data_IF_009777590129
#
_entry.id   IF_009777590129
#
_cell.length_a   1.000
_cell.length_b   1.000
_cell.length_c   1.000
_cell.angle_alpha   90.00
_cell.angle_beta   90.00
_cell.angle_gamma   90.00
#
_symmetry.space_group_name_H-M   'P 1'
#
loop_
_entity.id
_entity.type
_entity.pdbx_description
1 polymer ?
#
# COMPACT_ATOMS: atom_id res chain seq x y z
N UNK A 1 46.77 -2.02 -0.06
CA UNK A 1 47.20 -1.32 -1.54
C UNK A 1 46.51 -0.28 -1.45
N UNK A 2 46.98 1.19 -1.86
CA UNK A 2 46.71 2.10 -2.41
C UNK A 2 46.64 2.33 -3.65
N UNK A 3 45.62 3.20 -3.83
CA UNK A 3 44.84 2.39 -5.47
C UNK A 3 44.54 3.75 -5.64
N UNK A 4 45.02 4.58 -6.83
CA UNK A 4 45.24 5.89 -7.67
C UNK A 4 43.74 6.07 -8.48
N UNK A 5 44.07 4.75 -9.55
CA UNK A 5 42.86 4.60 -10.99
C UNK A 5 41.58 4.01 -10.44
N UNK A 6 40.62 5.01 -11.03
CA UNK A 6 39.25 4.93 -11.33
C UNK A 6 38.88 3.62 -12.04
N UNK A 7 39.64 3.27 -12.63
CA UNK A 7 38.90 1.90 -13.57
C UNK A 7 39.07 0.98 -12.30
N UNK A 8 40.33 0.60 -11.47
CA UNK A 8 40.20 0.09 -10.43
C UNK A 8 39.33 -0.21 -9.12
N UNK A 9 39.11 1.37 -8.84
CA UNK A 9 38.39 1.37 -7.98
C UNK A 9 37.05 1.12 -8.53
N UNK A 10 35.93 1.25 -9.28
CA UNK A 10 34.88 0.69 -9.92
C UNK A 10 34.90 -0.44 -9.75
N UNK A 11 36.15 -1.74 -10.50
CA UNK A 11 35.95 -2.79 -10.15
C UNK A 11 35.62 -3.50 -8.99
N UNK A 12 36.25 -2.26 -7.78
CA UNK A 12 36.43 -3.09 -6.41
C UNK A 12 35.19 -2.85 -6.17
N UNK A 13 34.57 -1.66 -6.46
CA UNK A 13 33.22 -1.27 -5.90
C UNK A 13 32.24 -2.29 -6.16
N UNK A 14 32.18 -3.38 -7.84
CA UNK A 14 31.45 -4.07 -8.21
C UNK A 14 31.78 -5.29 -7.51
N UNK A 15 32.70 -5.92 -7.32
CA UNK A 15 33.24 -7.11 -6.51
C UNK A 15 32.63 -6.73 -4.95
N UNK A 16 32.39 -5.70 -4.95
CA UNK A 16 31.94 -5.75 -2.87
C UNK A 16 30.69 -5.47 -3.29
N UNK A 17 30.02 -4.81 -3.96
CA UNK A 17 28.34 -5.11 -3.95
C UNK A 17 27.89 -5.73 -5.01
N UNK A 18 28.18 -6.24 -6.24
CA UNK A 18 27.57 -6.67 -7.44
C UNK A 18 27.69 -8.22 -7.20
N UNK A 19 28.60 -8.85 -6.55
CA UNK A 19 28.55 -10.03 -6.72
C UNK A 19 27.70 -10.58 -6.20
N UNK A 20 26.78 -11.90 -7.04
CA UNK A 20 25.96 -12.72 -6.45
C UNK A 20 26.09 -13.61 -5.38
N UNK A 21 27.03 -13.59 -4.81
CA UNK A 21 27.55 -14.30 -3.52
C UNK A 21 27.09 -13.84 -2.80
N UNK A 22 27.68 -12.39 -2.62
CA UNK A 22 27.53 -11.79 -1.65
C UNK A 22 25.79 -10.85 -1.42
N UNK A 23 25.11 -11.32 -2.28
CA UNK A 23 23.60 -11.06 -2.22
C UNK A 23 23.21 -9.09 -2.23
N UNK A 24 23.65 -8.18 -3.09
CA UNK A 24 23.87 -6.66 -3.33
C UNK A 24 23.96 -5.99 -1.10
N UNK A 25 24.94 -6.62 -0.43
CA UNK A 25 25.03 -6.15 0.51
C UNK A 25 24.74 -4.77 1.10
N UNK A 26 24.11 -4.54 2.36
CA UNK A 26 24.06 -2.74 2.76
C UNK A 26 25.28 -1.96 2.62
N UNK A 27 25.11 -1.23 2.92
CA UNK A 27 26.43 0.29 2.66
C UNK A 27 27.49 0.20 3.75
N UNK A 28 27.01 -0.08 5.09
CA UNK A 28 27.80 -0.45 5.88
C UNK A 28 28.61 -1.74 5.88
N UNK A 29 27.82 -3.09 5.39
CA UNK A 29 28.49 -4.24 4.90
C UNK A 29 29.79 -3.79 3.62
N UNK A 30 29.07 -3.35 2.55
CA UNK A 30 30.24 -3.12 1.34
C UNK A 30 31.18 -2.00 1.91
N UNK A 31 31.23 -1.20 2.61
CA UNK A 31 32.35 -0.31 3.04
C UNK A 31 33.55 -1.23 4.06
N UNK A 32 32.96 -2.13 4.68
CA UNK A 32 33.86 -3.31 5.17
C UNK A 32 34.26 -4.41 4.48
N UNK A 33 33.94 -4.81 3.02
CA UNK A 33 34.37 -5.32 2.14
C UNK A 33 35.51 -4.87 1.47
N UNK A 34 34.92 -3.45 1.32
CA UNK A 34 36.10 -2.56 0.67
C UNK A 34 37.33 -2.40 1.01
N UNK A 35 36.79 -2.16 2.49
CA UNK A 35 38.20 -1.88 3.95
C UNK A 35 39.24 -2.81 3.87
N UNK A 36 38.46 -4.25 3.68
CA UNK A 36 39.56 -5.55 3.53
C UNK A 36 40.86 -5.44 2.58
N UNK A 37 40.56 -5.19 1.62
CA UNK A 37 41.19 -5.37 0.23
C UNK A 37 41.95 -4.13 -0.23
N UNK A 38 41.30 -2.26 -0.51
CA UNK A 38 41.77 -1.29 -0.95
C UNK A 38 41.56 -0.39 -0.36
N UNK A 39 42.03 0.52 -0.25
CA UNK A 39 42.33 1.97 0.54
C UNK A 39 42.34 3.18 -0.94
N UNK A 40 41.79 3.94 -0.79
CA UNK A 40 42.08 5.17 -2.17
C UNK A 40 41.27 6.97 -1.27
N UNK A 41 41.82 7.89 -1.25
CA UNK A 41 41.12 9.25 -0.72
C UNK A 41 39.74 9.01 -1.19
N UNK A 42 38.90 9.44 -0.11
CA UNK A 42 37.19 9.31 0.12
C UNK A 42 36.80 7.82 -0.50
N UNK A 43 37.23 7.04 -0.04
CA UNK A 43 36.80 5.78 -0.83
C UNK A 43 35.28 5.61 0.24
N UNK A 44 35.07 6.01 1.25
CA UNK A 44 33.62 5.65 2.05
C UNK A 44 32.61 6.86 1.47
N UNK A 45 32.68 7.61 0.58
CA UNK A 45 32.18 8.54 -0.04
C UNK A 45 31.79 8.16 -1.50
N UNK A 46 32.41 7.15 -2.31
CA UNK A 46 32.38 6.51 -3.20
C UNK A 46 30.80 4.88 -2.73
N UNK A 47 32.07 4.72 -1.90
CA UNK A 47 30.82 3.34 -1.34
C UNK A 47 29.46 3.77 -1.36
N UNK A 48 29.02 4.71 -0.61
CA UNK A 48 28.10 5.38 -0.24
C UNK A 48 26.86 5.72 -1.79
N UNK A 49 28.03 6.24 -2.01
CA UNK A 49 27.41 6.87 -3.61
C UNK A 49 27.16 5.62 -4.73
N UNK A 50 28.13 4.36 -4.43
CA UNK A 50 27.72 3.36 -5.48
C UNK A 50 26.68 2.67 -5.14
N UNK A 51 26.38 2.50 -3.38
CA UNK A 51 25.48 1.67 -3.21
C UNK A 51 23.88 2.28 -3.37
N UNK A 52 24.19 4.23 -3.63
CA UNK A 52 22.97 4.59 -3.20
C UNK A 52 22.11 4.98 -5.10
N UNK A 53 23.28 4.84 -6.21
CA UNK A 53 23.24 4.82 -7.60
C UNK A 53 22.70 3.22 -7.99
N UNK A 54 22.97 2.28 -7.40
CA UNK A 54 23.00 1.22 -8.32
C UNK A 54 21.05 0.49 -8.28
N UNK A 55 20.82 0.34 -9.57
CA UNK A 55 19.52 0.42 -9.95
C UNK A 55 18.82 -1.14 -8.76
N UNK A 56 19.13 -1.87 -9.35
CA UNK A 56 19.32 -3.04 -8.73
C UNK A 56 18.42 -3.06 -6.70
N UNK A 57 19.42 -2.63 -5.88
CA UNK A 57 19.43 -1.99 -4.72
C UNK A 57 18.07 -1.13 -4.69
N UNK A 58 18.36 -0.05 -5.84
CA UNK A 58 16.58 1.07 -5.55
C UNK A 58 15.59 1.11 -5.85
N UNK A 59 15.23 -0.52 -6.55
CA UNK A 59 14.10 -1.12 -7.11
C UNK A 59 13.59 -1.98 -5.39
N UNK A 60 14.27 -3.11 -5.42
CA UNK A 60 14.75 -3.70 -4.38
C UNK A 60 14.37 -3.55 -2.99
N UNK A 61 15.24 -2.68 -2.69
CA UNK A 61 14.87 -2.11 -0.94
C UNK A 61 13.72 -1.46 -0.57
N UNK A 62 13.08 -1.60 0.06
CA UNK A 62 12.01 -1.03 0.69
C UNK A 62 12.42 0.56 1.47
N UNK A 63 12.14 1.64 0.83
CA UNK A 63 11.91 2.82 1.41
C UNK A 63 11.80 3.07 2.56
N UNK A 64 12.94 3.19 3.80
CA UNK A 64 13.36 3.17 4.91
C UNK A 64 13.09 4.90 5.12
N UNK A 65 13.25 5.51 4.15
CA UNK A 65 12.70 7.23 4.61
C UNK A 65 11.74 8.20 5.64
N UNK A 66 11.39 8.71 5.60
CA UNK A 66 10.68 9.41 7.05
C UNK A 66 9.32 8.50 6.91
N UNK A 67 8.85 8.80 8.42
CA UNK A 67 7.65 8.11 9.00
C UNK A 67 6.57 8.62 8.06
N UNK A 68 5.76 7.82 7.35
CA UNK A 68 4.53 8.06 6.52
C UNK A 68 4.22 9.36 7.17
N UNK A 69 3.07 10.31 6.23
CA UNK A 69 2.87 11.69 6.82
C UNK A 69 1.81 11.26 7.85
N UNK A 70 1.52 12.13 8.80
CA UNK A 70 -0.25 12.28 9.82
C UNK A 70 -1.03 11.73 8.71
N UNK A 71 -1.49 10.80 9.84
CA UNK A 71 -2.68 9.85 9.20
C UNK A 71 -3.84 11.35 9.16
N UNK A 72 -4.19 11.88 7.46
CA UNK A 72 -5.42 12.85 7.29
C UNK A 72 -6.88 12.12 8.43
N UNK A 73 -7.02 12.91 8.72
CA UNK A 73 -8.32 13.04 9.30
C UNK A 73 -10.00 13.32 8.40
N UNK A 74 -10.71 12.23 8.43
CA UNK A 74 -11.35 12.42 7.91
C UNK A 74 -12.51 13.74 8.38
N UNK A 75 -13.00 14.26 8.00
CA UNK A 75 -14.31 15.24 8.39
C UNK A 75 -15.57 14.64 9.46
N UNK A 76 -15.19 15.69 10.25
CA UNK A 76 -15.91 14.65 11.84
C UNK A 76 -18.01 15.21 10.89
N UNK A 77 -19.07 14.62 11.23
CA UNK A 77 -19.92 14.45 10.36
C UNK A 77 -20.78 15.18 11.15
N UNK A 78 -21.59 15.96 10.53
CA UNK A 78 -22.50 16.96 11.94
C UNK A 78 -23.86 16.30 12.11
N UNK A 79 -24.51 15.36 11.64
CA UNK A 79 -25.70 14.79 11.78
C UNK A 79 -25.37 13.41 11.47
N UNK A 80 -26.60 12.14 11.49
CA UNK A 80 -26.35 11.20 11.38
C UNK A 80 -26.72 10.91 9.87
N UNK A 81 -25.95 9.91 9.27
CA UNK A 81 -25.98 9.79 8.12
C UNK A 81 -25.80 10.57 7.09
N UNK A 82 -25.07 11.42 7.29
CA UNK A 82 -24.15 12.60 6.70
C UNK A 82 -23.12 11.90 5.78
N UNK A 83 -21.93 11.46 6.48
CA UNK A 83 -20.84 10.36 5.92
C UNK A 83 -21.29 8.99 5.70
N UNK A 84 -20.99 8.50 5.32
CA UNK A 84 -21.51 6.44 5.05
C UNK A 84 -20.32 5.82 4.49
N UNK A 85 -19.33 5.69 5.31
CA UNK A 85 -17.89 4.20 4.66
C UNK A 85 -19.32 3.23 4.61
N UNK A 86 -18.98 2.81 3.41
CA UNK A 86 -19.36 1.47 2.49
C UNK A 86 -18.39 0.70 2.29
N UNK A 87 -17.88 -0.62 2.45
CA UNK A 87 -17.27 -1.75 2.33
C UNK A 87 -18.09 -2.98 1.99
N UNK A 88 -17.37 -3.87 1.41
CA UNK A 88 -17.94 -5.14 0.54
C UNK A 88 -17.13 -6.14 1.77
N UNK A 89 -17.19 -6.67 2.72
CA UNK A 89 -16.87 -8.49 3.01
C UNK A 89 -16.84 -9.26 1.97
N UNK A 90 -16.60 -10.35 1.51
CA UNK A 90 -16.35 -10.78 0.10
C UNK A 90 -15.86 -12.41 0.53
N UNK A 91 -16.47 -13.46 0.01
CA UNK A 91 -15.82 -14.45 0.19
C UNK A 91 -16.44 -15.42 1.15
N UNK A 92 -17.44 -15.26 2.15
CA UNK A 92 -18.20 -15.80 2.94
C UNK A 92 -18.57 -17.06 2.63
N UNK A 93 -19.32 -18.10 3.31
CA UNK A 93 -19.33 -19.46 2.96
C UNK A 93 -20.82 -18.69 2.49
N UNK A 94 -21.54 -19.35 1.53
CA UNK A 94 -22.55 -19.53 1.42
C UNK A 94 -23.85 -19.47 2.30
N UNK A 95 -25.01 -18.61 2.94
CA UNK A 95 -25.95 -18.78 4.06
C UNK A 95 -27.00 -18.30 3.75
N UNK A 96 -27.84 -19.05 4.04
CA UNK A 96 -29.94 -18.52 4.59
C UNK A 96 -30.86 -19.28 3.09
N UNK A 97 -31.55 -18.21 3.39
CA UNK A 97 -32.34 -19.52 1.83
C UNK A 97 -32.14 -18.92 -0.09
N UNK A 98 -31.18 -17.84 0.22
CA UNK A 98 -30.81 -17.34 -0.55
C UNK A 98 -29.49 -17.82 -0.92
N UNK A 99 -28.18 -18.61 -0.26
CA UNK A 99 -27.27 -18.85 -0.08
C UNK A 99 -26.44 -17.46 -0.63
N UNK A 100 -26.58 -16.25 -0.06
CA UNK A 100 -25.99 -15.00 0.23
C UNK A 100 -24.52 -15.23 0.79
N UNK A 101 -23.35 -15.12 -0.39
CA UNK A 101 -21.88 -15.21 0.07
C UNK A 101 -20.94 -13.99 -0.11
N UNK A 102 -21.57 -12.75 -0.20
CA UNK A 102 -20.80 -11.60 0.53
C UNK A 102 -21.98 -10.49 1.40
N UNK A 103 -21.09 -9.72 1.59
CA UNK A 103 -22.10 -8.79 2.48
C UNK A 103 -21.35 -7.04 2.27
N UNK A 104 -22.57 -6.73 2.07
CA UNK A 104 -22.38 -4.93 2.04
C UNK A 104 -22.63 -4.24 3.44
N UNK A 105 -21.49 -3.82 4.15
CA UNK A 105 -21.13 -2.86 5.26
C UNK A 105 -21.39 -1.69 5.05
N UNK A 106 -22.31 -0.95 5.57
CA UNK A 106 -22.28 0.38 5.33
C UNK A 106 -22.84 0.89 7.32
N UNK A 107 -21.67 2.10 7.36
CA UNK A 107 -21.52 2.57 8.62
C UNK A 107 -22.00 4.14 9.07
N UNK A 108 -22.72 4.23 10.03
CA UNK A 108 -23.34 6.00 9.88
C UNK A 108 -21.96 6.34 10.47
N UNK A 109 -21.19 7.55 10.17
CA UNK A 109 -20.14 7.69 10.64
C UNK A 109 -20.26 8.64 12.29
N UNK A 110 -21.59 8.92 12.24
CA UNK A 110 -21.66 10.11 13.14
C UNK A 110 -21.98 8.95 14.24
N UNK A 111 -22.89 8.13 14.48
CA UNK A 111 -23.65 7.46 15.55
C UNK A 111 -23.00 6.34 15.49
N UNK A 112 -22.09 5.93 14.46
CA UNK A 112 -21.15 4.40 14.53
C UNK A 112 -21.85 3.14 14.50
N UNK A 113 -23.24 3.87 14.03
CA UNK A 113 -24.01 2.21 13.85
C UNK A 113 -23.81 1.57 12.68
N UNK A 114 -24.08 0.30 12.34
CA UNK A 114 -23.78 -0.70 11.17
C UNK A 114 -25.14 -0.65 11.08
N UNK A 115 -24.68 -1.43 9.58
CA UNK A 115 -26.00 -1.82 8.85
C UNK A 115 -25.45 -2.80 7.81
N UNK A 116 -25.88 -3.85 8.20
CA UNK A 116 -25.07 -5.36 6.97
C UNK A 116 -26.08 -5.89 6.17
N UNK A 117 -26.00 -5.97 5.04
CA UNK A 117 -26.69 -6.26 4.21
C UNK A 117 -26.02 -7.21 3.39
N UNK A 118 -26.98 -8.35 3.31
CA UNK A 118 -26.61 -9.84 2.43
C UNK A 118 -25.83 -9.65 0.91
N UNK A 119 -25.65 -10.06 0.25
CA UNK A 119 -25.65 -9.71 -1.04
C UNK A 119 -24.40 -11.28 -1.68
N UNK A 120 -24.45 -11.03 -3.32
CA UNK A 120 -23.80 -12.08 -3.86
C UNK A 120 -22.42 -11.35 -4.27
N UNK A 121 -20.88 -12.21 -4.39
CA UNK A 121 -20.12 -11.56 -5.43
C UNK A 121 -20.35 -11.51 -6.64
N UNK A 122 -21.38 -11.84 -7.30
CA UNK A 122 -21.50 -11.45 -8.79
C UNK A 122 -22.83 -10.36 -9.01
N UNK A 123 -23.29 -10.06 -7.91
CA UNK A 123 -23.92 -8.76 -8.19
C UNK A 123 -23.03 -7.92 -8.34
N UNK A 124 -24.03 -7.01 -9.61
CA UNK A 124 -22.46 -5.54 -10.37
C UNK A 124 -23.53 -4.34 -9.52
N UNK A 125 -22.71 -3.39 -9.99
CA UNK A 125 -22.88 -1.88 -9.05
C UNK A 125 -23.85 -1.77 -9.28
N UNK A 126 -24.72 -1.89 -10.43
CA UNK A 126 -26.43 -1.72 -10.34
C UNK A 126 -27.29 -2.46 -9.11
N UNK A 127 -26.83 -3.48 -9.42
CA UNK A 127 -27.64 -4.24 -7.94
C UNK A 127 -27.41 -3.88 -6.42
N UNK A 128 -25.67 -3.38 -6.70
CA UNK A 128 -25.33 -2.76 -5.02
C UNK A 128 -25.99 -1.04 -4.76
N UNK A 129 -26.38 -0.70 -6.05
CA UNK A 129 -26.97 0.78 -6.01
C UNK A 129 -28.28 0.48 -5.21
N UNK A 130 -29.51 -0.61 -5.90
CA UNK A 130 -30.51 -0.64 -5.79
C UNK A 130 -30.67 -1.50 -4.43
N UNK A 131 -29.48 -2.61 -3.85
CA UNK A 131 -29.66 -2.53 -2.63
C UNK A 131 -29.37 -1.52 -1.86
N UNK A 132 -28.71 -0.67 -1.69
CA UNK A 132 -28.35 0.69 -0.95
C UNK A 132 -29.53 1.42 -1.06
N UNK A 133 -30.09 1.92 -1.99
CA UNK A 133 -31.45 2.50 -2.41
C UNK A 133 -32.73 1.93 -1.62
N UNK A 134 -32.76 0.82 -1.98
CA UNK A 134 -34.54 -0.01 -0.84
C UNK A 134 -34.05 -0.27 0.47
N UNK A 135 -32.82 -0.02 0.69
CA UNK A 135 -32.47 -1.21 2.10
C UNK A 135 -31.95 -0.03 3.35
N UNK A 136 -30.93 0.80 2.51
CA UNK A 136 -30.32 2.13 3.40
C UNK A 136 -31.24 3.28 2.88
N UNK A 137 -31.30 3.66 1.84
CA UNK A 137 -31.73 4.98 1.77
C UNK A 137 -33.07 5.40 2.10
N UNK A 138 -34.06 4.67 1.96
CA UNK A 138 -35.22 4.60 2.14
C UNK A 138 -35.94 4.70 3.67
N UNK A 139 -34.81 4.75 4.52
CA UNK A 139 -35.54 4.96 6.30
C UNK A 139 -34.33 6.21 6.60
N UNK A 140 -33.36 6.30 6.21
CA UNK A 140 -32.31 6.89 6.56
C UNK A 140 -31.96 8.26 5.74
N UNK A 141 -32.79 8.78 4.51
CA UNK A 141 -32.87 9.71 3.76
C UNK A 141 -31.12 9.29 3.11
N UNK A 142 -30.70 10.97 1.90
CA UNK A 142 -29.88 10.77 1.25
C UNK A 142 -29.03 10.93 1.91
N UNK A 143 -27.47 10.35 1.46
CA UNK A 143 -26.18 10.76 2.09
C UNK A 143 -25.74 11.68 0.97
N UNK A 144 -24.92 12.46 2.47
CA UNK A 144 -24.18 13.90 1.64
C UNK A 144 -22.78 13.14 0.67
N UNK A 145 -22.28 12.35 1.46
CA UNK A 145 -21.26 11.82 1.35
C UNK A 145 -20.88 10.21 1.55
N UNK A 146 -20.42 9.78 0.51
CA UNK A 146 -20.06 8.26 0.48
C UNK A 146 -18.65 7.91 0.57
N UNK A 147 -18.16 6.85 1.37
CA UNK A 147 -16.28 6.77 1.43
C UNK A 147 -16.54 5.19 0.96
N UNK A 148 -16.12 5.01 0.20
CA UNK A 148 -15.58 3.55 -0.34
C UNK A 148 -14.18 3.16 -0.97
N UNK A 149 -13.76 2.16 -1.10
CA UNK A 149 -12.37 1.27 -1.43
C UNK A 149 -12.69 1.76 -3.00
N UNK A 150 -11.92 1.24 -3.47
CA UNK A 150 -12.16 1.11 -5.34
C UNK A 150 -12.63 -0.12 -6.11
N UNK A 151 -13.52 -0.85 -5.34
CA UNK A 151 -14.14 -1.76 -5.67
C UNK A 151 -14.98 -1.77 -6.85
N UNK A 152 -14.73 -2.52 -8.06
CA UNK A 152 -15.95 -2.26 -9.02
C UNK A 152 -17.22 -2.00 -8.78
N UNK A 153 -17.66 -2.82 -7.77
CA UNK A 153 -19.27 -2.48 -7.78
C UNK A 153 -19.32 -0.79 -7.62
N UNK A 154 -18.22 -0.16 -6.54
CA UNK A 154 -18.70 1.28 -6.70
C UNK A 154 -18.09 1.94 -7.92
N UNK A 155 -17.32 1.56 -8.31
CA UNK A 155 -16.77 2.95 -9.14
C UNK A 155 -17.06 2.57 -10.84
N UNK A 156 -18.09 1.75 -10.95
CA UNK A 156 -18.59 1.26 -12.27
C UNK A 156 -19.63 2.49 -12.93
N UNK A 157 -19.25 2.74 -13.99
CA UNK A 157 -20.18 3.40 -14.89
C UNK A 157 -21.05 2.49 -15.59
N UNK A 158 -22.31 3.51 -15.10
CA UNK A 158 -23.76 3.31 -15.73
C UNK A 158 -23.49 2.30 -16.77
#
# INVERSE_FOLDING_TARGET
MTVGDRSLINLRLKESHDSPFLGNPSKDRTRENVNTCVWWPMWQNDVAEYCKTYDRCQKANKYTGKRLGNMIKVQEPSRPWEIVPMDLVTGLPPGGDRSYNDCLVTVDSFSKAPIFLPCNKDDTGMDTALLIWNRVVSWTGIFTNIMSDRDPKFTSAL
#
